data_IF_340753193142
#
_entry.id   IF_340753193142
#
_cell.length_a   1.000
_cell.length_b   1.000
_cell.length_c   1.000
_cell.angle_alpha   90.00
_cell.angle_beta   90.00
_cell.angle_gamma   90.00
#
_symmetry.space_group_name_H-M   'P 1'
#
loop_
_entity.id
_entity.type
_entity.pdbx_description
1 polymer ?
2 polymer ?
3 water ?
#
loop_
_entity_poly.entity_id
_entity_poly.type
_entity_poly.pdbx_seq_one_letter_code
_entity_poly.pdbx_strand_id
1 'polydeoxyribonucleotide' '(DG)(DT)(DG)(DA)(DT)(DC)(DA)(DC)' ?
#
# COMPACT_ATOMS: atom_id res chain seq x y z
N UNK C 2 -3.61 8.01 -8.15
CA UNK C 2 -4.53 6.87 -8.40
C UNK C 2 -4.91 6.34 -7.03
N UNK C 3 -5.85 5.43 -6.96
CA UNK C 3 -6.28 4.93 -5.67
C UNK C 3 -6.22 3.42 -5.51
N UNK C 4 -6.04 2.97 -4.27
CA UNK C 4 -6.03 1.55 -3.97
C UNK C 4 -7.15 1.38 -2.96
N UNK C 5 -8.06 0.44 -3.21
CA UNK C 5 -9.16 0.17 -2.29
C UNK C 5 -8.78 -1.10 -1.53
N UNK C 6 -9.00 -1.12 -0.22
CA UNK C 6 -8.59 -2.26 0.61
C UNK C 6 -9.40 -2.63 1.86
N UNK C 7 -9.00 -3.76 2.44
CA UNK C 7 -9.58 -4.30 3.65
C UNK C 7 -8.62 -4.20 4.83
N UNK C 8 -9.20 -3.71 5.91
CA UNK C 8 -8.58 -3.57 7.21
C UNK C 8 -9.83 -3.24 7.99
N UNK C 9 -10.10 -4.04 9.02
CA UNK C 9 -11.32 -3.90 9.82
C UNK C 9 -12.41 -4.39 8.85
N UNK C 10 -13.21 -3.46 8.31
CA UNK C 10 -14.26 -3.85 7.38
C UNK C 10 -15.08 -2.73 6.77
N UNK C 11 -14.78 -1.48 7.12
CA UNK C 11 -15.53 -0.35 6.57
C UNK C 11 -15.14 -0.01 5.12
N UNK C 12 -14.29 -0.86 4.52
CA UNK C 12 -13.78 -0.69 3.14
C UNK C 12 -12.94 0.59 3.06
N UNK C 13 -11.95 0.60 2.18
CA UNK C 13 -11.12 1.78 2.09
C UNK C 13 -10.49 1.99 0.75
N UNK C 14 -10.14 3.23 0.48
CA UNK C 14 -9.49 3.61 -0.75
C UNK C 14 -8.54 4.70 -0.33
N UNK C 15 -7.37 4.75 -0.96
CA UNK C 15 -6.40 5.78 -0.63
C UNK C 15 -5.59 6.19 -1.84
N UNK C 16 -5.33 7.49 -1.93
CA UNK C 16 -4.55 8.03 -3.02
C UNK C 16 -3.14 7.51 -2.75
N UNK C 17 -2.49 7.00 -3.78
CA UNK C 17 -1.15 6.47 -3.64
C UNK C 17 -0.17 7.57 -3.21
N UNK C 18 -0.58 8.83 -3.34
CA UNK C 18 0.27 9.95 -2.95
C UNK C 18 0.33 10.02 -1.43
N UNK C 19 -0.59 9.33 -0.78
CA UNK C 19 -0.67 9.32 0.68
C UNK C 19 -0.14 8.04 1.35
N UNK C 20 0.67 7.28 0.61
CA UNK C 20 1.25 6.02 1.07
C UNK C 20 2.73 6.11 1.49
N UNK C 21 2.97 6.01 2.81
CA UNK C 21 4.31 6.09 3.42
C UNK C 21 5.16 4.90 3.08
N UNK C 22 4.88 3.74 3.68
CA UNK C 22 5.67 2.55 3.38
C UNK C 22 4.90 1.44 2.70
N UNK C 23 5.59 0.78 1.76
CA UNK C 23 5.12 -0.33 0.92
C UNK C 23 6.13 -1.50 1.01
N UNK C 24 5.65 -2.74 1.07
CA UNK C 24 6.53 -3.92 1.12
C UNK C 24 5.75 -5.18 0.76
N UNK C 25 6.46 -6.29 0.52
CA UNK C 25 5.84 -7.58 0.16
C UNK C 25 5.84 -8.65 1.25
N UNK C 26 4.66 -9.13 1.59
CA UNK C 26 4.50 -10.17 2.60
C UNK C 26 3.94 -11.32 1.81
N UNK C 27 4.78 -12.27 1.40
CA UNK C 27 4.27 -13.39 0.63
C UNK C 27 3.85 -12.94 -0.76
N UNK C 28 2.57 -13.10 -1.09
CA UNK C 28 2.05 -12.68 -2.40
C UNK C 28 1.00 -11.60 -2.13
N UNK C 29 1.29 -10.80 -1.13
CA UNK C 29 0.45 -9.72 -0.68
C UNK C 29 1.30 -8.46 -0.58
N UNK C 30 0.69 -7.30 -0.84
CA UNK C 30 1.38 -6.01 -0.78
C UNK C 30 0.82 -5.35 0.48
N UNK C 31 1.71 -4.86 1.34
CA UNK C 31 1.29 -4.27 2.59
C UNK C 31 1.84 -2.86 2.57
N UNK C 32 1.08 -1.92 3.10
CA UNK C 32 1.50 -0.53 3.12
C UNK C 32 0.92 0.24 4.29
N UNK C 33 1.55 1.36 4.60
CA UNK C 33 1.06 2.23 5.64
C UNK C 33 0.81 3.60 4.98
N UNK C 34 -0.13 4.39 5.50
CA UNK C 34 -0.50 5.68 4.88
C UNK C 34 -1.01 6.69 5.91
N UNK C 35 -1.85 7.63 5.43
CA UNK C 35 -2.49 8.68 6.24
C UNK C 35 -1.46 9.78 6.42
N UNK C 36 -1.84 10.82 7.16
CA UNK C 36 -0.96 11.95 7.39
C UNK C 36 -1.62 12.82 8.44
N UNK C 37 -2.85 13.26 8.14
CA UNK C 37 -3.61 14.10 9.04
C UNK C 37 -3.93 13.26 10.27
N UNK C 38 -3.90 11.94 10.08
CA UNK C 38 -4.19 11.03 11.16
C UNK C 38 -3.07 10.09 11.52
N UNK C 39 -3.46 9.03 12.20
CA UNK C 39 -2.57 7.98 12.67
C UNK C 39 -1.95 7.30 11.44
N UNK C 40 -1.11 6.29 11.62
CA UNK C 40 -0.57 5.63 10.44
C UNK C 40 -1.61 4.60 10.11
N UNK C 41 -2.25 4.79 8.97
CA UNK C 41 -3.24 3.83 8.53
C UNK C 41 -2.40 2.70 7.99
N UNK C 42 -2.98 1.49 7.95
CA UNK C 42 -2.31 0.27 7.46
C UNK C 42 -3.25 -0.50 6.53
N UNK C 43 -2.69 -1.09 5.48
CA UNK C 43 -3.51 -1.85 4.57
C UNK C 43 -2.70 -2.83 3.77
N UNK C 44 -3.41 -3.69 3.05
CA UNK C 44 -2.78 -4.69 2.21
C UNK C 44 -3.79 -5.12 1.18
N UNK C 45 -3.29 -5.52 0.01
CA UNK C 45 -4.10 -5.98 -1.12
C UNK C 45 -3.35 -7.15 -1.83
N UNK C 46 -4.05 -7.91 -2.66
CA UNK C 46 -3.42 -9.02 -3.39
C UNK C 46 -2.31 -8.42 -4.25
N UNK C 47 -1.25 -9.17 -4.49
CA UNK C 47 -0.17 -8.65 -5.33
C UNK C 47 -0.60 -8.68 -6.79
N UNK C 48 -1.56 -9.53 -7.13
CA UNK C 48 -2.02 -9.56 -8.50
C UNK C 48 -2.92 -8.36 -8.77
N UNK C 49 -3.97 -8.20 -7.98
CA UNK C 49 -4.91 -7.08 -8.15
C UNK C 49 -4.42 -5.72 -7.66
N UNK C 50 -3.11 -5.52 -7.54
CA UNK C 50 -2.60 -4.22 -7.09
C UNK C 50 -2.46 -3.25 -8.25
N UNK C 51 -2.78 -1.96 -8.03
CA UNK C 51 -2.66 -0.99 -9.11
C UNK C 51 -1.20 -0.78 -9.47
N UNK C 52 -0.90 -0.78 -10.76
CA UNK C 52 0.46 -0.59 -11.25
C UNK C 52 1.28 0.42 -10.48
N UNK C 53 0.68 1.53 -10.07
CA UNK C 53 1.39 2.56 -9.32
C UNK C 53 1.99 2.03 -8.01
N UNK C 54 1.17 1.32 -7.22
CA UNK C 54 1.62 0.74 -5.94
C UNK C 54 2.78 -0.23 -6.21
N UNK C 55 2.64 -1.01 -7.26
CA UNK C 55 3.68 -1.93 -7.67
C UNK C 55 4.94 -1.12 -8.00
N UNK C 56 4.77 0.08 -8.55
CA UNK C 56 5.92 0.93 -8.92
C UNK C 56 6.61 1.35 -7.63
N UNK C 57 5.79 1.57 -6.61
CA UNK C 57 6.26 1.98 -5.30
C UNK C 57 6.94 0.82 -4.57
N UNK C 58 6.43 -0.40 -4.78
CA UNK C 58 7.00 -1.61 -4.19
C UNK C 58 8.37 -1.81 -4.83
N UNK C 59 8.43 -1.71 -6.15
CA UNK C 59 9.69 -1.86 -6.87
C UNK C 59 10.68 -0.84 -6.40
N UNK C 60 10.18 0.32 -6.04
CA UNK C 60 11.05 1.38 -5.57
C UNK C 60 11.63 0.93 -4.24
N UNK C 61 10.76 0.43 -3.36
CA UNK C 61 11.14 -0.04 -2.03
C UNK C 61 11.98 -1.32 -2.05
N UNK C 62 11.90 -2.07 -3.13
CA UNK C 62 12.66 -3.30 -3.20
C UNK C 62 14.11 -3.09 -3.56
N UNK C 63 14.49 -1.87 -3.95
CA UNK C 63 15.87 -1.58 -4.35
C UNK C 63 16.57 -0.69 -3.37
N UNK C 64 15.82 -0.19 -2.40
CA UNK C 64 16.40 0.69 -1.42
C UNK C 64 17.51 -0.10 -0.75
N UNK C 65 18.64 0.55 -0.53
CA UNK C 65 19.75 -0.13 0.12
C UNK C 65 19.37 -0.39 1.57
N UNK C 66 19.51 -1.65 2.00
CA UNK C 66 19.23 -2.16 3.35
C UNK C 66 17.77 -2.17 3.85
#
# INVERSE_FOLDING_TARGET
MVKVKFKYKGEEKEVDTSKIKKVWRVGKMVSFTYDDNGKTGRGAVSEKDAPKELLDMLARAEREKK
#
